data_IF_970210536928
#
_entry.id   IF_970210536928
#
_cell.length_a   1.000
_cell.length_b   1.000
_cell.length_c   1.000
_cell.angle_alpha   90.00
_cell.angle_beta   90.00
_cell.angle_gamma   90.00
#
_symmetry.space_group_name_H-M   'P 1'
#
loop_
_entity.id
_entity.type
_entity.pdbx_description
1 polymer ?
#
# COMPACT_ATOMS: atom_id res chain seq x y z
N UNK A 1 23.11 -16.79 -16.50
CA UNK A 1 22.60 -18.52 -16.37
C UNK A 1 21.96 -19.26 -16.50
N UNK A 2 22.14 -20.53 -16.41
CA UNK A 2 21.31 -21.53 -16.74
C UNK A 2 21.02 -22.61 -15.43
N UNK A 3 19.59 -22.53 -15.12
CA UNK A 3 19.28 -22.79 -13.66
C UNK A 3 17.61 -24.11 -14.15
N UNK A 4 17.88 -25.06 -13.45
CA UNK A 4 16.52 -25.92 -13.31
C UNK A 4 15.42 -25.43 -11.70
N UNK A 5 14.07 -24.85 -12.50
CA UNK A 5 13.22 -24.63 -11.05
C UNK A 5 12.08 -25.11 -11.33
N UNK A 6 11.70 -25.79 -10.23
CA UNK A 6 10.77 -26.65 -9.88
C UNK A 6 9.13 -25.82 -10.12
N UNK A 7 8.48 -25.98 -10.82
CA UNK A 7 7.04 -24.79 -11.19
C UNK A 7 5.94 -25.69 -10.59
N UNK A 8 4.82 -25.05 -10.18
CA UNK A 8 4.06 -25.96 -9.79
C UNK A 8 2.91 -25.68 -11.12
N UNK A 9 2.16 -27.22 -11.69
CA UNK A 9 1.57 -27.67 -12.71
C UNK A 9 0.38 -26.16 -12.92
N UNK A 10 -0.16 -25.51 -12.25
CA UNK A 10 -0.72 -24.03 -12.25
C UNK A 10 -0.28 -22.88 -12.94
N UNK A 11 0.95 -22.68 -12.15
CA UNK A 11 1.83 -22.08 -12.63
C UNK A 11 2.24 -22.20 -14.13
N UNK A 12 3.10 -23.74 -14.09
CA UNK A 12 3.89 -23.80 -15.44
C UNK A 12 2.54 -24.07 -16.55
N UNK A 13 1.61 -24.38 -16.43
CA UNK A 13 0.36 -23.92 -17.85
C UNK A 13 -0.05 -22.43 -17.84
N UNK A 14 -0.14 -21.29 -17.25
CA UNK A 14 -0.22 -20.22 -16.93
C UNK A 14 0.85 -19.34 -17.96
N UNK A 15 2.18 -20.19 -17.63
CA UNK A 15 3.50 -19.28 -18.22
C UNK A 15 3.28 -19.46 -19.38
N UNK A 16 3.27 -20.83 -19.68
CA UNK A 16 2.91 -21.58 -21.24
C UNK A 16 1.72 -21.03 -22.31
N UNK A 17 0.70 -20.53 -21.70
CA UNK A 17 -0.61 -20.06 -22.07
C UNK A 17 -0.16 -18.48 -22.02
N UNK A 18 0.78 -17.30 -21.70
CA UNK A 18 0.92 -16.39 -21.38
C UNK A 18 2.06 -16.31 -22.85
N UNK A 19 3.23 -17.19 -22.52
CA UNK A 19 4.49 -17.17 -23.86
C UNK A 19 3.38 -17.62 -25.26
N UNK A 20 2.86 -18.44 -25.23
CA UNK A 20 2.13 -18.44 -26.41
C UNK A 20 1.08 -16.92 -26.83
N UNK A 21 0.29 -16.42 -25.86
CA UNK A 21 -0.06 -15.28 -26.21
C UNK A 21 0.50 -14.00 -26.59
N UNK A 22 2.07 -14.03 -26.12
CA UNK A 22 2.89 -12.72 -26.17
C UNK A 22 3.85 -13.19 -27.54
N UNK A 23 4.01 -14.63 -28.09
CA UNK A 23 4.59 -14.66 -28.87
C UNK A 23 6.47 -14.96 -28.59
N UNK A 24 6.94 -15.26 -27.26
CA UNK A 24 7.58 -14.86 -26.39
C UNK A 24 8.23 -16.19 -26.18
N UNK A 25 9.41 -16.58 -26.03
CA UNK A 25 10.21 -17.60 -25.69
C UNK A 25 9.25 -17.89 -23.96
N UNK A 26 9.46 -19.31 -23.54
CA UNK A 26 8.96 -19.76 -21.98
C UNK A 26 10.05 -18.60 -21.28
N UNK A 27 11.11 -19.06 -21.80
CA UNK A 27 12.33 -18.39 -20.58
C UNK A 27 12.51 -16.78 -20.43
N UNK A 28 11.93 -16.22 -21.53
CA UNK A 28 12.11 -14.64 -21.83
C UNK A 28 10.78 -14.09 -20.94
N UNK A 29 9.98 -14.98 -20.89
CA UNK A 29 8.62 -14.76 -20.35
C UNK A 29 9.28 -14.95 -18.60
N UNK A 30 9.70 -16.04 -18.19
CA UNK A 30 9.51 -16.54 -17.09
C UNK A 30 10.53 -15.50 -16.39
N UNK A 31 11.63 -14.89 -17.05
CA UNK A 31 13.19 -13.93 -16.41
C UNK A 31 12.23 -12.35 -16.13
N UNK A 32 10.98 -12.40 -17.18
CA UNK A 32 10.57 -11.28 -16.95
C UNK A 32 9.54 -10.96 -16.21
N UNK A 33 8.48 -11.78 -15.41
CA UNK A 33 8.13 -12.14 -14.53
C UNK A 33 8.42 -12.11 -13.23
N UNK A 34 10.00 -13.29 -13.04
CA UNK A 34 10.73 -12.95 -11.82
C UNK A 34 11.03 -11.78 -11.59
N UNK A 35 11.50 -10.82 -12.49
CA UNK A 35 11.56 -9.75 -12.03
C UNK A 35 10.69 -8.39 -12.10
N UNK A 36 9.77 -8.81 -12.23
CA UNK A 36 8.57 -8.31 -12.22
C UNK A 36 8.17 -8.37 -10.55
N UNK A 37 8.32 -9.58 -9.70
CA UNK A 37 7.79 -10.27 -9.10
C UNK A 37 9.36 -9.56 -7.90
N UNK A 38 10.08 -9.65 -8.37
CA UNK A 38 11.43 -9.62 -7.39
C UNK A 38 11.33 -7.83 -7.19
N UNK A 39 10.94 -6.97 -8.06
CA UNK A 39 10.65 -5.46 -7.66
C UNK A 39 9.38 -5.49 -6.76
N UNK A 40 8.08 -5.41 -7.26
CA UNK A 40 6.96 -5.78 -5.91
C UNK A 40 7.28 -6.05 -5.02
N UNK A 41 8.25 -7.32 -4.94
CA UNK A 41 8.25 -7.28 -3.64
C UNK A 41 9.55 -6.31 -2.98
N UNK A 42 10.14 -5.97 -3.45
CA UNK A 42 11.06 -4.56 -2.50
C UNK A 42 10.77 -3.45 -2.49
N UNK A 43 9.50 -3.58 -3.12
CA UNK A 43 8.44 -1.78 -3.19
C UNK A 43 7.75 -2.80 -1.70
N UNK A 44 8.64 -2.28 -0.40
CA UNK A 44 8.26 -1.83 0.88
C UNK A 44 6.93 -0.67 0.19
N UNK A 45 5.42 -0.93 0.99
CA UNK A 45 4.48 -0.44 1.14
C UNK A 45 5.16 0.96 1.72
N UNK A 46 5.05 1.77 1.41
CA UNK A 46 5.31 3.09 2.30
C UNK A 46 4.02 3.00 3.43
N UNK A 47 4.07 2.89 4.83
CA UNK A 47 3.37 3.18 5.45
C UNK A 47 2.60 4.43 5.00
N UNK A 48 1.37 4.58 4.56
CA UNK A 48 0.50 5.37 4.61
C UNK A 48 0.37 6.55 5.82
N UNK A 49 0.53 7.70 5.58
CA UNK A 49 0.35 8.29 6.99
C UNK A 49 -1.15 8.35 7.07
N UNK A 50 -1.19 7.39 8.51
CA UNK A 50 -2.84 8.26 9.08
C UNK A 50 -3.36 8.95 8.92
N UNK A 51 -4.53 9.26 8.22
CA UNK A 51 -5.18 10.68 8.55
C UNK A 51 -6.83 10.42 9.32
N UNK A 52 -6.35 11.04 10.85
CA UNK A 52 -7.53 10.64 11.22
C UNK A 52 -8.66 11.89 10.90
N UNK A 53 -10.12 10.90 11.25
CA UNK A 53 -11.22 11.89 11.04
C UNK A 53 -11.29 13.16 11.55
N UNK A 54 -11.46 14.02 10.73
CA UNK A 54 -11.95 15.59 11.02
C UNK A 54 -13.51 16.21 11.15
N UNK A 55 -13.59 16.43 11.94
CA UNK A 55 -15.13 17.02 12.10
C UNK A 55 -15.23 19.02 11.79
N UNK A 56 -15.98 19.20 11.03
CA UNK A 56 -16.26 21.26 12.04
C UNK A 56 -16.88 21.09 12.90
N UNK A 57 -16.23 21.78 14.07
CA UNK A 57 -16.83 22.14 15.14
C UNK A 57 -17.66 23.47 15.11
N UNK A 58 -17.46 24.16 14.42
CA UNK A 58 -17.93 25.51 14.06
C UNK A 58 -17.00 26.47 14.83
N UNK A 59 -17.52 28.11 14.80
CA UNK A 59 -16.99 28.75 15.65
C UNK A 59 -16.54 28.50 17.18
N UNK A 60 -14.87 28.58 17.69
CA UNK A 60 -15.21 28.58 18.71
C UNK A 60 -15.71 29.29 20.23
N UNK A 61 -16.57 28.75 20.23
CA UNK A 61 -16.98 29.99 21.83
C UNK A 61 -15.98 30.46 22.84
N UNK A 62 -15.08 30.09 22.85
CA UNK A 62 -14.17 30.56 23.27
C UNK A 62 -13.00 30.37 22.61
N UNK A 63 -12.28 31.82 23.09
CA UNK A 63 -10.54 31.58 22.63
C UNK A 63 -9.67 30.31 23.30
N UNK A 64 -9.60 29.30 22.39
CA UNK A 64 -8.81 28.18 22.75
C UNK A 64 -7.68 28.49 23.03
N UNK A 65 -6.78 29.14 22.70
CA UNK A 65 -5.20 30.31 22.55
C UNK A 65 -5.09 30.89 23.79
N UNK A 66 -6.28 30.74 24.52
CA UNK A 66 -5.94 31.27 26.24
C UNK A 66 -6.55 30.36 26.85
N UNK A 67 -5.52 29.54 27.64
CA UNK A 67 -6.13 27.84 28.49
C UNK A 67 -6.72 28.49 29.67
N UNK A 68 -6.32 29.28 30.13
CA UNK A 68 -7.30 29.90 31.59
C UNK A 68 -8.35 30.02 30.96
N UNK A 69 -8.84 30.56 30.28
CA UNK A 69 -10.35 31.36 29.33
C UNK A 69 -10.82 30.00 29.34
N UNK A 70 -10.67 28.65 28.37
CA UNK A 70 -10.91 27.62 27.93
C UNK A 70 -11.35 26.83 29.37
N UNK A 71 -10.65 26.85 30.44
CA UNK A 71 -10.42 26.04 31.51
C UNK A 71 -11.73 26.77 32.62
N UNK A 72 -11.73 27.45 32.91
CA UNK A 72 -13.10 28.28 33.35
C UNK A 72 -14.41 28.13 32.78
N UNK A 73 -14.64 28.12 31.47
CA UNK A 73 -15.41 27.45 30.57
C UNK A 73 -15.95 26.04 31.20
N UNK A 74 -15.16 24.95 30.80
CA UNK A 74 -15.02 23.87 31.06
C UNK A 74 -15.10 23.47 32.51
N UNK A 75 -14.64 24.27 33.87
CA UNK A 75 -15.48 23.93 35.15
C UNK A 75 -16.43 24.73 35.66
N UNK A 76 -17.22 25.64 34.93
CA UNK A 76 -18.88 25.98 35.27
C UNK A 76 -19.79 25.10 34.51
N UNK A 77 -18.80 24.52 33.12
CA UNK A 77 -20.28 23.42 32.73
C UNK A 77 -20.31 21.85 32.78
N UNK A 78 -19.42 21.95 34.01
CA UNK A 78 -19.51 20.18 34.84
C UNK A 78 -20.79 20.13 35.97
#
# INVERSE_FOLDING_TARGET
MRTTLNLDEDVASQLAALSRREGRSVSSMANSLIRAGLRAGNQRQEPQPYVPPTFDTGEPLVDITDVAAALEVLDRGG
#
